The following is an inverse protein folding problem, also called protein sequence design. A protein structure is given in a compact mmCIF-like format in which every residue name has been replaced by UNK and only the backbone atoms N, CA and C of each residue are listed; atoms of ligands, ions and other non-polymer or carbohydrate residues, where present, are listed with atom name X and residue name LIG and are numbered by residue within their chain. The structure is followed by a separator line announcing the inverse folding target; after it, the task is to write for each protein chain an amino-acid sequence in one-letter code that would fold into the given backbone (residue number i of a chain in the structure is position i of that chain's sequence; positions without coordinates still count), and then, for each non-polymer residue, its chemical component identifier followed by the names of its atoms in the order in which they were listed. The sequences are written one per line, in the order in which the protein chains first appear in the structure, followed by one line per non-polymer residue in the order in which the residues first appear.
data_IF_324320661868
#
_entry.id   IF_324320661868
#
_cell.length_a   1.000
_cell.length_b   1.000
_cell.length_c   1.000
_cell.angle_alpha   90.00
_cell.angle_beta   90.00
_cell.angle_gamma   90.00
#
_symmetry.space_group_name_H-M   'P 1'
#
loop_
_entity.id
_entity.type
_entity.pdbx_description
1 polymer ?
#
# COMPACT_ATOMS: atom_id res chain seq x y z
N UNK A 1 27.06 -59.24 -35.26
CA UNK A 1 26.74 -57.32 -35.26
C UNK A 1 25.36 -57.65 -34.27
N UNK A 2 25.80 -58.14 -32.90
CA UNK A 2 24.05 -57.40 -32.17
C UNK A 2 24.55 -56.85 -30.66
N UNK A 3 26.01 -56.54 -30.38
CA UNK A 3 26.55 -56.02 -28.77
C UNK A 3 26.94 -54.31 -29.14
N UNK A 4 26.42 -54.25 -29.95
CA UNK A 4 27.19 -52.49 -29.98
C UNK A 4 25.83 -51.54 -30.29
N UNK A 5 24.73 -51.81 -30.34
CA UNK A 5 23.93 -51.08 -30.02
C UNK A 5 23.13 -50.30 -28.80
N UNK A 6 23.29 -51.17 -27.95
CA UNK A 6 22.88 -51.18 -25.92
C UNK A 6 23.90 -50.02 -25.82
N UNK A 7 24.78 -49.49 -26.31
CA UNK A 7 25.84 -48.75 -25.62
C UNK A 7 25.24 -47.30 -26.20
N UNK A 8 24.65 -47.29 -26.99
CA UNK A 8 24.35 -45.75 -27.78
C UNK A 8 23.21 -44.96 -27.36
N UNK A 9 21.78 -45.65 -26.35
CA UNK A 9 21.50 -45.25 -25.51
C UNK A 9 21.54 -45.18 -24.21
N UNK A 10 21.98 -45.50 -23.58
CA UNK A 10 22.38 -45.54 -22.04
C UNK A 10 23.43 -44.11 -22.32
N UNK A 11 23.79 -43.48 -22.91
CA UNK A 11 24.45 -42.20 -22.73
C UNK A 11 23.66 -40.47 -23.15
N UNK A 12 22.88 -41.07 -23.36
CA UNK A 12 21.79 -40.01 -23.89
C UNK A 12 20.68 -39.37 -22.38
N UNK A 13 20.30 -40.11 -21.65
CA UNK A 13 20.33 -40.27 -20.52
C UNK A 13 20.87 -39.78 -19.04
N UNK A 14 22.45 -39.65 -19.35
CA UNK A 14 23.19 -38.68 -18.35
C UNK A 14 23.23 -37.26 -18.65
N UNK A 15 22.56 -37.13 -19.63
CA UNK A 15 22.53 -35.37 -20.12
C UNK A 15 21.73 -34.58 -19.10
N UNK A 16 20.59 -35.48 -19.11
CA UNK A 16 19.14 -34.71 -18.89
C UNK A 16 19.44 -34.60 -17.30
N UNK A 17 20.49 -34.74 -16.59
CA UNK A 17 20.53 -34.28 -15.00
C UNK A 17 21.69 -33.30 -14.79
N UNK A 18 22.11 -32.67 -15.60
CA UNK A 18 22.82 -31.40 -15.67
C UNK A 18 22.36 -30.33 -16.64
N UNK A 19 21.33 -30.07 -17.15
CA UNK A 19 20.38 -29.19 -17.24
C UNK A 19 20.18 -27.67 -16.36
N UNK A 20 21.16 -26.93 -16.34
CA UNK A 20 20.65 -25.99 -15.20
C UNK A 20 19.89 -25.31 -15.82
N UNK A 21 18.57 -25.30 -14.08
CA UNK A 21 17.50 -24.69 -14.90
C UNK A 21 17.70 -23.07 -15.60
N UNK A 22 16.58 -22.71 -16.25
CA UNK A 22 16.70 -21.37 -16.81
C UNK A 22 15.91 -20.30 -15.51
N UNK A 23 16.86 -19.31 -15.61
CA UNK A 23 16.19 -18.33 -14.52
C UNK A 23 14.58 -18.37 -14.02
N UNK A 24 13.83 -18.32 -15.56
CA UNK A 24 12.26 -18.45 -15.32
C UNK A 24 11.90 -20.27 -14.24
N UNK A 25 12.75 -20.96 -14.40
CA UNK A 25 12.39 -21.74 -13.78
C UNK A 25 13.53 -21.66 -12.21
N UNK A 26 14.04 -21.66 -12.32
CA UNK A 26 14.92 -21.37 -10.73
C UNK A 26 13.99 -20.34 -9.58
N UNK A 27 13.88 -18.97 -10.39
CA UNK A 27 13.81 -17.85 -9.70
C UNK A 27 11.70 -18.23 -10.05
N UNK A 28 10.54 -17.57 -8.54
CA UNK A 28 9.47 -18.00 -9.16
C UNK A 28 8.77 -16.65 -8.46
N UNK A 29 7.69 -16.37 -9.28
CA UNK A 29 7.16 -15.17 -8.65
C UNK A 29 6.20 -15.71 -7.42
N UNK A 30 6.15 -15.73 -6.11
CA UNK A 30 5.17 -15.86 -5.02
C UNK A 30 4.93 -14.69 -4.08
N UNK A 31 3.66 -14.19 -4.95
CA UNK A 31 3.15 -13.00 -4.03
C UNK A 31 3.68 -11.73 -3.86
N UNK A 32 4.47 -11.30 -2.55
CA UNK A 32 5.31 -10.41 -2.51
C UNK A 32 6.46 -10.21 -2.56
N UNK A 33 6.97 -11.90 -2.87
CA UNK A 33 8.66 -12.00 -3.22
C UNK A 33 8.65 -12.61 -4.53
N UNK A 34 10.39 -12.83 -4.96
CA UNK A 34 10.56 -13.73 -5.26
C UNK A 34 11.02 -14.95 -4.85
N UNK A 35 11.25 -16.33 -5.01
CA UNK A 35 11.94 -17.52 -4.61
C UNK A 35 12.71 -18.02 -5.04
N UNK A 36 14.05 -18.34 -4.75
CA UNK A 36 15.45 -19.54 -5.27
C UNK A 36 14.34 -21.00 -5.17
N UNK A 37 13.97 -21.50 -5.95
CA UNK A 37 13.84 -22.92 -5.50
C UNK A 37 14.82 -23.74 -5.44
N UNK A 38 15.72 -23.53 -5.36
CA UNK A 38 17.32 -24.37 -5.45
C UNK A 38 17.73 -24.19 -3.89
N UNK A 39 17.76 -22.85 -3.87
CA UNK A 39 18.56 -22.41 -2.29
C UNK A 39 17.47 -22.45 -1.42
N UNK A 40 16.46 -22.02 -1.93
CA UNK A 40 14.56 -21.42 -0.68
C UNK A 40 15.34 -20.30 -0.64
N UNK A 41 16.35 -19.34 -0.54
CA UNK A 41 16.33 -17.80 -0.39
C UNK A 41 14.67 -16.84 -0.91
N UNK A 42 14.75 -16.18 -0.45
CA UNK A 42 13.33 -15.39 -0.69
C UNK A 42 13.87 -13.81 -1.16
N UNK A 43 13.52 -13.34 -2.04
CA UNK A 43 14.29 -11.78 -2.55
C UNK A 43 13.12 -10.90 -2.43
N UNK A 44 13.10 -10.27 -1.77
CA UNK A 44 11.71 -8.95 -1.35
C UNK A 44 12.38 -7.84 -1.56
N UNK A 45 11.09 -6.48 -1.96
CA UNK A 45 11.66 -5.44 -2.19
C UNK A 45 10.27 -4.88 -0.94
N UNK A 46 11.20 -4.00 -0.14
CA UNK A 46 10.92 -3.43 1.13
C UNK A 46 10.91 -1.76 0.90
N UNK A 47 12.38 -1.00 1.03
CA UNK A 47 11.73 0.40 1.00
C UNK A 47 12.37 0.87 -0.18
N UNK A 48 13.30 0.18 -1.49
CA UNK A 48 13.63 1.04 -2.30
C UNK A 48 13.52 -0.40 -3.73
N UNK A 49 13.22 0.40 -4.91
CA UNK A 49 13.42 -0.47 -6.09
C UNK A 49 14.64 -1.02 -6.63
N UNK A 50 15.71 -0.11 -5.83
CA UNK A 50 17.26 -0.55 -6.26
C UNK A 50 17.51 -1.69 -5.36
N UNK A 51 17.23 -1.97 -4.64
CA UNK A 51 17.74 -3.18 -3.65
C UNK A 51 16.89 -4.42 -3.00
N UNK A 52 17.38 -5.28 -2.99
CA UNK A 52 16.48 -6.30 -2.67
C UNK A 52 17.08 -6.97 -1.21
N UNK A 53 15.96 -6.97 -0.13
CA UNK A 53 16.34 -8.11 0.94
C UNK A 53 16.13 -9.40 0.59
N UNK A 54 17.32 -10.01 0.88
CA UNK A 54 17.58 -11.47 0.70
C UNK A 54 16.93 -12.44 1.87
N UNK A 55 16.50 -12.77 1.64
CA UNK A 55 15.76 -13.84 3.23
C UNK A 55 16.54 -15.58 2.94
N UNK A 56 17.53 -15.43 3.51
CA UNK A 56 18.30 -16.74 3.26
C UNK A 56 17.11 -17.94 4.32
N UNK A 57 17.08 -19.37 3.84
CA UNK A 57 16.70 -20.72 4.18
C UNK A 57 16.88 -20.31 5.88
N UNK A 58 18.34 -20.12 6.30
CA UNK A 58 18.12 -19.86 7.82
C UNK A 58 17.35 -19.09 8.23
N UNK A 59 17.01 -17.79 7.73
CA UNK A 59 16.86 -17.00 8.74
C UNK A 59 17.52 -15.54 8.10
N UNK A 60 18.59 -15.69 8.02
CA UNK A 60 19.35 -14.47 8.07
C UNK A 60 19.58 -13.69 6.72
N UNK A 61 19.48 -12.34 7.03
CA UNK A 61 19.13 -11.17 5.84
C UNK A 61 20.29 -10.35 5.45
N UNK A 62 20.11 -9.93 3.72
CA UNK A 62 21.31 -9.32 3.48
C UNK A 62 20.07 -8.48 2.10
N UNK A 63 21.06 -7.18 2.00
CA UNK A 63 20.44 -6.53 1.31
C UNK A 63 21.93 -6.39 0.19
N UNK A 64 21.13 -6.95 -1.24
CA UNK A 64 21.55 -6.75 -2.04
C UNK A 64 21.44 -5.56 -3.17
N UNK A 65 22.08 -4.98 -4.17
CA UNK A 65 21.59 -3.99 -5.20
C UNK A 65 20.91 -5.18 -6.37
N UNK A 66 19.76 -4.39 -6.60
CA UNK A 66 18.78 -5.01 -7.67
C UNK A 66 20.06 -5.80 -8.65
N UNK A 67 20.82 -4.84 -9.32
CA UNK A 67 22.07 -5.10 -10.55
C UNK A 67 22.92 -6.51 -10.49
N UNK A 68 23.03 -6.86 -8.77
CA UNK A 68 23.39 -7.99 -8.51
C UNK A 68 22.78 -9.11 -8.56
N UNK A 69 21.39 -9.14 -8.64
CA UNK A 69 20.01 -10.38 -8.38
C UNK A 69 20.89 -11.52 -9.71
N UNK A 70 20.50 -12.62 -9.44
CA UNK A 70 20.81 -13.29 -10.74
C UNK A 70 19.31 -13.44 -11.68
N UNK A 71 18.78 -12.17 -11.56
CA UNK A 71 17.29 -12.58 -12.38
C UNK A 71 17.26 -11.10 -12.94
N UNK A 72 18.55 -10.21 -12.43
CA UNK A 72 18.69 -9.08 -13.19
C UNK A 72 18.72 -8.90 -14.69
N UNK A 73 17.74 -7.81 -15.29
CA UNK A 73 17.51 -7.82 -16.63
C UNK A 73 16.54 -9.06 -17.37
N UNK A 74 16.01 -9.78 -16.76
CA UNK A 74 14.90 -10.73 -17.29
C UNK A 74 13.02 -10.02 -16.49
N UNK A 75 12.28 -10.34 -17.73
CA UNK A 75 10.98 -10.44 -17.13
C UNK A 75 10.67 -10.45 -16.61
N UNK A 76 11.30 -11.20 -15.14
CA UNK A 76 10.68 -11.76 -13.93
C UNK A 76 11.37 -10.38 -13.20
N UNK A 77 12.44 -9.92 -13.50
CA UNK A 77 12.66 -8.30 -12.62
C UNK A 77 12.07 -7.48 -12.72
N UNK A 78 11.23 -7.36 -13.76
CA UNK A 78 10.54 -6.25 -14.71
C UNK A 78 9.06 -5.90 -13.94
N UNK A 79 8.57 -7.09 -14.05
CA UNK A 79 7.24 -7.79 -13.93
C UNK A 79 7.15 -7.26 -12.27
N UNK A 80 7.93 -8.19 -11.61
CA UNK A 80 8.10 -8.22 -9.90
C UNK A 80 8.31 -6.62 -9.60
N UNK A 81 8.69 -5.55 -9.93
CA UNK A 81 9.16 -4.16 -10.19
C UNK A 81 7.98 -3.39 -10.02
N UNK A 82 6.94 -3.94 -11.10
CA UNK A 82 6.03 -3.16 -11.76
C UNK A 82 4.80 -3.65 -10.50
N UNK A 83 4.58 -5.27 -9.96
CA UNK A 83 3.31 -5.08 -9.16
C UNK A 83 3.89 -5.11 -8.00
N UNK A 84 5.11 -4.49 -7.43
CA UNK A 84 5.83 -4.17 -6.04
C UNK A 84 5.18 -2.46 -6.10
N UNK A 85 5.09 -1.98 -6.95
CA UNK A 85 5.34 -0.18 -7.38
C UNK A 85 3.41 -0.42 -6.78
N UNK A 86 2.78 -1.57 -7.82
CA UNK A 86 1.43 -1.20 -7.81
C UNK A 86 0.78 -1.66 -6.36
N UNK A 87 1.11 -2.46 -5.56
CA UNK A 87 0.90 -2.88 -4.12
C UNK A 87 1.22 -1.76 -3.34
N UNK A 88 2.53 -1.15 -3.68
CA UNK A 88 2.79 0.28 -2.46
C UNK A 88 1.81 1.10 -2.77
N UNK A 89 1.58 1.64 -4.07
CA UNK A 89 0.27 2.33 -4.11
C UNK A 89 -0.59 2.21 -3.73
N UNK A 90 -1.50 0.54 -3.74
CA UNK A 90 -2.86 0.38 -3.18
C UNK A 90 -3.02 0.25 -1.71
N UNK A 91 -1.27 0.09 -1.29
CA UNK A 91 -1.53 -0.05 0.19
C UNK A 91 -1.19 1.49 1.06
N UNK A 92 -0.41 2.64 0.44
CA UNK A 92 -0.81 3.96 0.81
C UNK A 92 -1.92 4.53 0.68
N UNK A 93 -2.84 4.67 -0.59
CA UNK A 93 -4.28 4.74 -0.92
C UNK A 93 -5.12 3.79 0.24
N UNK A 94 -4.82 2.68 1.09
CA UNK A 94 -5.64 1.80 2.01
C UNK A 94 -4.97 2.54 3.28
N UNK A 95 -4.08 2.36 3.87
CA UNK A 95 -3.32 3.57 4.55
C UNK A 95 -3.77 4.92 4.80
N UNK A 96 -4.47 6.19 4.01
CA UNK A 96 -5.27 6.83 3.84
C UNK A 96 -6.43 6.67 4.20
N UNK A 97 -6.83 5.69 3.83
CA UNK A 97 -8.63 5.91 4.11
C UNK A 97 -8.72 5.45 5.46
N UNK A 98 -7.68 4.21 5.52
CA UNK A 98 -7.95 3.70 6.96
C UNK A 98 -7.75 5.46 8.12
N UNK A 99 -6.45 5.66 8.15
CA UNK A 99 -6.48 7.22 8.90
C UNK A 99 -7.61 8.08 8.86
N UNK A 100 -8.30 8.58 7.53
CA UNK A 100 -9.60 9.07 7.09
C UNK A 100 -10.96 8.43 7.95
N UNK A 101 -10.78 7.52 8.07
CA UNK A 101 -11.82 6.78 8.88
C UNK A 101 -11.78 6.29 10.55
N UNK A 102 -10.47 6.45 10.53
CA UNK A 102 -10.37 6.49 12.21
C UNK A 102 -10.33 8.20 12.97
N UNK A 103 -10.33 9.56 11.86
CA UNK A 103 -10.39 10.37 12.34
C UNK A 103 -11.74 10.83 12.06
N UNK A 104 -12.60 10.49 11.09
CA UNK A 104 -13.94 10.49 11.24
C UNK A 104 -14.40 10.06 12.47
N UNK A 105 -14.56 8.32 13.00
CA UNK A 105 -14.35 7.93 14.37
C UNK A 105 -14.40 8.69 14.98
N UNK A 106 -13.28 9.12 15.63
CA UNK A 106 -12.56 9.93 16.69
C UNK A 106 -13.81 11.02 16.51
N UNK A 107 -13.99 11.48 16.11
CA UNK A 107 -14.55 13.11 15.75
C UNK A 107 -16.23 12.49 16.07
N UNK A 108 -17.05 11.55 15.66
CA UNK A 108 -17.93 10.59 16.04
C UNK A 108 -17.60 10.95 17.63
N UNK A 109 -17.21 9.85 18.05
CA UNK A 109 -16.80 9.32 19.05
C UNK A 109 -16.45 10.89 20.22
N UNK A 110 -15.85 11.82 20.17
CA UNK A 110 -16.42 13.47 20.44
C UNK A 110 -17.67 13.90 20.97
N UNK A 111 -18.54 13.59 20.10
CA UNK A 111 -19.89 14.63 19.65
C UNK A 111 -21.06 13.26 20.09
N UNK A 112 -20.59 12.05 20.49
CA UNK A 112 -21.63 10.98 20.45
C UNK A 112 -22.32 10.76 21.68
N UNK A 113 -22.04 11.86 22.63
CA UNK A 113 -23.45 12.50 24.35
C UNK A 113 -24.04 13.43 23.70
N UNK A 114 -24.27 14.06 22.87
CA UNK A 114 -24.65 15.47 22.39
C UNK A 114 -26.10 15.15 21.03
N UNK A 115 -27.16 15.39 21.17
CA UNK A 115 -28.06 15.65 20.15
C UNK A 115 -27.30 16.63 19.20
N UNK A 116 -28.49 16.60 17.79
CA UNK A 116 -27.84 17.46 17.15
C UNK A 116 -28.24 19.13 17.46
N UNK A 117 -29.38 19.11 18.25
CA UNK A 117 -29.62 20.42 18.81
C UNK A 117 -28.76 20.91 19.42
N UNK A 118 -28.03 19.94 20.41
CA UNK A 118 -27.06 20.79 21.61
C UNK A 118 -25.85 20.98 20.85
N UNK A 119 -26.02 20.02 19.56
CA UNK A 119 -24.39 20.79 19.19
C UNK A 119 -24.42 21.92 18.15
N UNK A 120 -25.86 21.90 17.87
CA UNK A 120 -25.95 23.33 17.19
C UNK A 120 -25.93 24.76 17.85
N UNK A 121 -26.76 24.14 19.51
CA UNK A 121 -26.37 25.51 20.35
C UNK A 121 -25.02 25.51 20.90
N UNK A 122 -24.27 24.72 20.86
CA UNK A 122 -22.73 24.52 21.49
C UNK A 122 -21.68 25.10 20.03
N UNK A 123 -22.23 25.07 18.75
CA UNK A 123 -21.67 25.64 17.98
C UNK A 123 -22.21 27.34 17.64
N UNK A 124 -23.55 27.85 18.16
CA UNK A 124 -23.85 29.14 18.04
C UNK A 124 -23.17 29.52 19.32
N UNK A 125 -23.27 29.10 19.90
CA UNK A 125 -22.30 29.52 21.54
C UNK A 125 -21.08 29.77 21.19
N UNK A 126 -19.92 29.23 20.41
CA UNK A 126 -18.58 29.27 20.23
C UNK A 126 -18.48 29.88 18.99
N UNK A 127 -19.36 30.35 17.90
CA UNK A 127 -19.03 31.25 17.19
C UNK A 127 -19.54 32.75 17.84
N UNK A 128 -20.24 32.89 18.18
CA UNK A 128 -20.56 33.61 19.32
C UNK A 128 -19.14 34.42 19.98
N UNK A 129 -18.83 33.40 20.59
CA UNK A 129 -17.84 33.97 21.20
C UNK A 129 -16.25 34.08 20.78
N UNK A 130 -16.44 33.96 19.44
CA UNK A 130 -15.07 34.25 18.95
C UNK A 130 -13.90 32.98 19.10
N UNK A 131 -14.44 32.01 18.98
CA UNK A 131 -13.54 30.50 19.60
C UNK A 131 -12.95 30.08 18.19
N UNK A 132 -11.64 28.86 18.77
CA UNK A 132 -10.99 28.50 17.68
C UNK A 132 -12.10 28.51 16.30
N UNK A 133 -11.53 28.77 15.21
CA UNK A 133 -12.01 28.16 14.11
C UNK A 133 -11.92 26.51 13.78
N UNK A 134 -11.20 26.10 14.67
CA UNK A 134 -10.71 24.24 14.02
C UNK A 134 -11.81 23.61 14.40
N UNK A 135 -12.20 24.14 16.04
CA UNK A 135 -13.05 23.98 16.66
C UNK A 135 -14.59 24.14 16.58
N UNK A 136 -14.72 25.06 15.90
CA UNK A 136 -16.03 25.37 15.22
C UNK A 136 -16.06 24.52 14.05
N UNK A 137 -15.45 24.33 12.75
CA UNK A 137 -14.90 23.22 11.72
C UNK A 137 -15.28 21.88 12.10
N UNK A 138 -15.01 21.65 13.31
CA UNK A 138 -14.87 20.04 13.81
C UNK A 138 -16.27 19.75 14.14
N UNK A 139 -16.77 21.02 14.65
CA UNK A 139 -18.52 20.46 15.08
C UNK A 139 -19.04 20.73 13.97
N UNK A 140 -18.58 21.60 13.10
CA UNK A 140 -19.66 21.65 12.04
C UNK A 140 -19.39 20.25 11.42
N UNK A 141 -18.50 19.59 10.81
CA UNK A 141 -18.04 18.60 10.35
C UNK A 141 -18.76 17.17 10.87
N UNK A 142 -18.93 17.56 12.12
CA UNK A 142 -19.70 16.13 12.57
C UNK A 142 -21.40 16.39 12.45
N UNK A 143 -22.04 18.07 12.73
CA UNK A 143 -23.31 18.18 12.07
C UNK A 143 -23.67 17.63 10.44
N UNK A 144 -22.82 17.84 9.63
CA UNK A 144 -22.43 17.59 8.71
C UNK A 144 -22.57 15.78 7.96
N UNK A 145 -21.58 15.06 8.73
CA UNK A 145 -21.88 13.96 8.72
C UNK A 145 -23.20 13.08 9.25
N UNK A 146 -23.94 14.35 9.93
CA UNK A 146 -24.94 13.26 10.63
C UNK A 146 -26.38 13.55 9.50
N UNK A 147 -26.14 14.59 9.06
CA UNK A 147 -26.93 15.40 8.43
C UNK A 147 -28.11 16.19 8.55
N UNK A 148 -27.60 16.27 9.98
CA UNK A 148 -28.13 17.71 10.42
C UNK A 148 -27.97 19.11 9.78
N UNK A 149 -27.04 19.48 9.06
CA UNK A 149 -27.16 20.49 8.27
C UNK A 149 -26.29 20.10 6.87
N UNK A 150 -26.63 20.96 5.86
CA UNK A 150 -25.85 20.66 4.67
C UNK A 150 -24.20 21.09 4.21
N UNK A 151 -23.84 20.43 3.68
CA UNK A 151 -22.56 20.87 3.40
C UNK A 151 -22.44 21.75 2.44
N UNK A 152 -23.59 22.30 1.56
CA UNK A 152 -23.72 23.63 1.27
C UNK A 152 -24.30 24.64 2.07
N UNK A 153 -24.57 24.24 3.37
CA UNK A 153 -25.14 25.54 4.41
C UNK A 153 -24.05 26.03 5.04
N UNK A 154 -22.86 24.64 5.43
CA UNK A 154 -21.86 24.99 6.26
C UNK A 154 -21.24 26.73 6.30
N UNK A 155 -20.90 26.26 5.19
CA UNK A 155 -19.70 27.65 4.93
C UNK A 155 -20.38 29.18 5.53
N UNK A 156 -21.92 28.99 5.07
CA UNK A 156 -22.88 30.40 5.27
C UNK A 156 -22.99 30.20 6.84
N UNK A 157 -22.65 29.71 7.46
CA UNK A 157 -22.69 29.39 9.19
C UNK A 157 -21.32 29.48 10.24
N UNK A 158 -19.98 29.23 9.36
CA UNK A 158 -18.81 29.40 9.64
C UNK A 158 -18.43 30.86 8.81
N UNK A 159 -19.52 31.46 8.17
CA UNK A 159 -19.07 33.13 7.85
C UNK A 159 -18.00 32.85 6.94
N UNK A 160 -17.51 31.53 6.37
CA UNK A 160 -16.21 31.66 5.23
C UNK A 160 -16.90 31.54 3.85
N UNK A 161 -16.11 31.94 2.74
CA UNK A 161 -16.28 31.73 1.59
C UNK A 161 -16.29 30.06 1.13
N UNK A 162 -17.53 29.20 0.52
CA UNK A 162 -17.38 27.88 0.14
C UNK A 162 -16.08 27.37 -0.51
N UNK A 163 -15.13 27.91 -1.60
CA UNK A 163 -14.36 27.21 -1.62
C UNK A 163 -13.19 27.55 -0.54
N UNK A 164 -13.22 27.74 0.36
CA UNK A 164 -11.65 27.41 1.56
C UNK A 164 -12.78 26.10 2.23
N UNK A 165 -13.65 25.68 2.63
CA UNK A 165 -14.48 24.31 3.20
C UNK A 165 -14.28 23.60 1.87
N UNK A 166 -13.66 22.55 2.93
CA UNK A 166 -13.66 21.23 2.52
C UNK A 166 -13.76 20.27 3.80
N UNK A 167 -15.37 19.77 4.05
CA UNK A 167 -16.01 18.63 5.17
C UNK A 167 -15.22 17.41 4.81
N UNK A 168 -15.03 17.15 3.70
CA UNK A 168 -13.99 15.93 3.58
C UNK A 168 -12.65 15.81 3.50
N UNK A 169 -12.08 14.60 4.04
CA UNK A 169 -10.88 14.31 4.16
C UNK A 169 -10.42 14.24 2.58
N UNK A 170 -10.29 15.36 1.93
CA UNK A 170 -9.47 14.84 0.52
C UNK A 170 -7.89 13.93 0.65
N UNK A 171 -7.88 13.09 0.32
CA UNK A 171 -6.25 12.09 0.24
C UNK A 171 -5.63 12.64 -0.94
N UNK A 172 -4.84 14.14 -0.81
CA UNK A 172 -4.13 14.29 -2.34
C UNK A 172 -3.03 12.91 -2.21
N UNK A 173 -2.84 12.07 -3.18
CA UNK A 173 -2.08 11.04 -3.58
C UNK A 173 -1.02 12.54 -3.98
N UNK A 174 0.29 11.79 -2.94
CA UNK A 174 1.20 12.14 -3.49
C UNK A 174 2.21 12.44 -4.68
N UNK A 175 2.01 13.56 -5.57
CA UNK A 175 1.96 13.21 -7.29
C UNK A 175 3.38 12.60 -7.27
N UNK A 176 3.46 11.38 -7.74
CA UNK A 176 4.66 10.36 -8.23
C UNK A 176 5.34 11.49 -9.36
N UNK A 177 6.92 11.56 -8.64
CA UNK A 177 7.72 12.80 -8.62
C UNK A 177 8.97 11.65 -9.53
#
# INVERSE_FOLDING_TARGET
MKKLMIAAVSASLLFACGQEKSVEERYLYEGDKIVDVETGDEYLLEESEEEFVVVHKDGTKEVIPMEETPFFGTTLSDDYVNDWKKSLEERKAQLLEDKKNSLKEARKARYAEYSDEELMEKFQKMHKDNADMTLQMDLIAELVDRGAISDEDAPDLLEVEPEFINFDIEIEMPESR
#
